data_IF_233690050821
#
_entry.id   IF_233690050821
#
_cell.length_a   1.000
_cell.length_b   1.000
_cell.length_c   1.000
_cell.angle_alpha   90.00
_cell.angle_beta   90.00
_cell.angle_gamma   90.00
#
_symmetry.space_group_name_H-M   'P 1'
#
loop_
_entity.id
_entity.type
_entity.pdbx_description
1 polymer ?
#
# COMPACT_ATOMS: atom_id res chain seq x y z
N UNK A 1 -2.32 3.73 4.11
CA UNK A 1 -2.69 3.18 5.47
C UNK A 1 -4.08 4.36 5.99
N UNK A 2 -4.80 3.83 7.04
CA UNK A 2 -5.73 4.97 8.09
C UNK A 2 -5.08 5.73 8.87
N UNK A 3 -5.65 6.58 9.41
CA UNK A 3 -5.34 7.19 10.73
C UNK A 3 -5.35 6.39 11.73
N UNK A 4 -3.90 5.78 12.43
CA UNK A 4 -4.19 4.98 13.79
C UNK A 4 -4.92 5.67 15.06
N UNK A 5 -5.25 6.87 14.96
CA UNK A 5 -6.21 7.34 15.81
C UNK A 5 -7.35 7.30 15.77
N UNK A 6 -7.94 6.56 14.16
CA UNK A 6 -9.47 5.96 14.20
C UNK A 6 -10.02 4.65 14.87
N UNK A 7 -8.73 4.25 15.20
CA UNK A 7 -8.26 2.49 16.07
C UNK A 7 -8.35 2.93 17.36
N UNK A 8 -8.13 4.52 17.55
CA UNK A 8 -7.80 4.46 19.24
C UNK A 8 -9.33 5.26 19.82
N UNK A 9 -10.07 4.57 20.86
CA UNK A 9 -11.61 5.10 21.33
C UNK A 9 -10.61 5.90 22.13
N UNK A 10 -9.91 6.54 23.04
CA UNK A 10 -8.84 6.98 23.64
C UNK A 10 -8.32 8.07 23.11
N UNK A 11 -8.88 8.10 21.87
CA UNK A 11 -8.18 9.73 21.24
C UNK A 11 -9.28 10.10 20.26
N UNK A 12 -10.21 9.51 20.62
CA UNK A 12 -11.28 10.23 20.04
C UNK A 12 -11.56 9.46 18.30
N UNK A 13 -11.04 8.20 18.03
CA UNK A 13 -11.68 7.32 17.44
C UNK A 13 -12.77 6.21 17.53
N UNK A 14 -12.74 5.45 16.36
CA UNK A 14 -14.10 4.59 16.70
C UNK A 14 -13.56 3.40 16.20
N UNK A 15 -12.93 2.50 16.55
CA UNK A 15 -11.99 1.10 16.25
C UNK A 15 -13.26 0.30 15.48
N UNK A 16 -14.87 0.65 15.70
CA UNK A 16 -15.83 -0.42 15.47
C UNK A 16 -16.40 0.07 13.75
N UNK A 17 -16.26 0.82 13.26
CA UNK A 17 -16.09 0.88 12.16
C UNK A 17 -15.15 0.40 11.20
N UNK A 18 -13.90 0.46 11.57
CA UNK A 18 -13.05 -0.24 11.04
C UNK A 18 -13.61 -1.49 11.25
N UNK A 19 -14.17 -2.48 12.12
CA UNK A 19 -14.08 -3.66 12.35
C UNK A 19 -15.69 -3.99 11.08
N UNK A 20 -16.33 -2.87 11.41
CA UNK A 20 -17.71 -3.40 10.81
C UNK A 20 -16.98 -3.13 8.80
N UNK A 21 -15.89 -2.48 8.64
CA UNK A 21 -15.62 -2.13 7.33
C UNK A 21 -14.96 -3.68 7.00
N UNK A 22 -14.08 -3.85 8.03
CA UNK A 22 -13.06 -5.25 7.24
C UNK A 22 -14.32 -6.44 7.13
N UNK A 23 -15.29 -6.27 8.06
CA UNK A 23 -16.37 -7.33 7.86
C UNK A 23 -17.06 -7.11 5.90
N UNK A 24 -17.05 -6.15 6.03
CA UNK A 24 -18.15 -5.78 4.65
C UNK A 24 -16.89 -6.39 3.47
N UNK A 25 -15.71 -6.35 3.87
CA UNK A 25 -14.21 -7.47 2.91
C UNK A 25 -14.74 -8.10 3.08
N UNK A 26 -15.05 -8.97 4.07
CA UNK A 26 -14.64 -10.42 4.21
C UNK A 26 -13.37 -10.53 4.89
N UNK A 27 -12.94 -9.11 5.13
CA UNK A 27 -11.59 -9.64 5.75
C UNK A 27 -11.89 -9.84 7.42
N UNK A 28 -10.24 -10.36 7.96
CA UNK A 28 -10.26 -10.74 9.69
C UNK A 28 -10.82 -9.44 10.20
N UNK A 29 -11.63 -9.47 11.02
CA UNK A 29 -11.99 -8.17 12.30
C UNK A 29 -11.08 -8.39 13.05
N UNK A 30 -10.30 -9.42 13.90
CA UNK A 30 -9.34 -9.84 14.58
C UNK A 30 -7.84 -8.85 14.02
N UNK A 31 -7.96 -8.71 12.61
CA UNK A 31 -6.76 -7.75 12.75
C UNK A 31 -6.69 -6.01 13.53
N UNK A 32 -7.82 -5.54 13.83
CA UNK A 32 -8.03 -3.85 14.02
C UNK A 32 -7.70 -4.65 15.48
N UNK A 33 -7.91 -5.39 16.02
CA UNK A 33 -7.62 -5.71 17.48
C UNK A 33 -6.20 -5.92 17.60
N UNK A 34 -5.51 -6.98 16.79
CA UNK A 34 -4.16 -7.21 16.97
C UNK A 34 -3.58 -5.86 16.96
N UNK A 35 -3.92 -4.86 15.66
CA UNK A 35 -2.97 -3.81 15.78
C UNK A 35 -3.42 -2.97 16.65
N UNK A 36 -4.11 -2.74 17.33
CA UNK A 36 -4.26 -1.59 18.65
C UNK A 36 -3.58 -2.22 19.77
N UNK A 37 -3.48 -3.69 20.38
CA UNK A 37 -2.58 -4.08 21.14
C UNK A 37 -1.13 -3.75 20.63
N UNK A 38 -0.74 -4.14 19.68
CA UNK A 38 0.73 -4.18 19.57
C UNK A 38 0.81 -2.98 19.35
N UNK A 39 0.16 -1.64 19.05
CA UNK A 39 0.42 -0.13 18.80
C UNK A 39 0.47 -0.06 20.65
N UNK A 40 -0.47 0.01 21.16
CA UNK A 40 -0.30 -0.13 22.76
C UNK A 40 0.92 -0.74 23.57
N UNK A 41 1.33 -1.69 22.85
CA UNK A 41 2.54 -1.85 23.70
C UNK A 41 4.42 -1.29 23.15
N UNK A 42 3.91 -0.65 21.88
CA UNK A 42 5.19 0.12 21.15
C UNK A 42 5.06 1.44 22.05
N UNK A 43 3.66 2.09 22.27
CA UNK A 43 3.39 3.28 22.96
C UNK A 43 4.07 2.99 24.76
N UNK A 44 4.12 1.84 25.16
CA UNK A 44 4.93 1.83 26.55
C UNK A 44 6.00 1.66 26.16
N UNK A 45 6.32 0.90 25.48
CA UNK A 45 8.12 0.66 25.36
C UNK A 45 8.94 2.36 25.12
N UNK A 46 7.70 3.30 24.24
CA UNK A 46 8.45 4.48 23.66
C UNK A 46 8.16 5.43 24.83
N UNK A 47 7.19 5.41 26.06
CA UNK A 47 7.39 5.72 27.37
C UNK A 47 8.15 5.42 28.33
N UNK A 48 8.67 4.38 28.37
CA UNK A 48 9.93 3.85 28.98
C UNK A 48 11.03 4.25 28.48
N UNK A 49 11.53 4.31 27.38
CA UNK A 49 12.39 4.95 26.83
C UNK A 49 12.34 6.38 26.89
N UNK A 50 11.36 6.95 27.10
CA UNK A 50 11.12 8.58 27.31
C UNK A 50 11.89 8.69 28.60
N UNK A 51 11.44 8.16 29.53
CA UNK A 51 11.90 7.66 31.03
C UNK A 51 13.24 7.64 31.19
N UNK A 52 13.55 7.20 30.56
CA UNK A 52 15.13 6.50 30.62
C UNK A 52 16.10 7.33 30.22
N UNK A 53 15.82 8.29 29.06
CA UNK A 53 16.37 9.07 28.36
C UNK A 53 16.59 10.59 29.26
N UNK A 54 15.37 10.65 29.73
CA UNK A 54 15.37 11.82 30.96
C UNK A 54 15.84 11.82 32.25
N UNK A 55 15.81 10.24 32.45
CA UNK A 55 16.89 10.01 33.85
C UNK A 55 18.21 9.96 33.48
N UNK A 56 18.86 9.83 32.47
CA UNK A 56 20.12 9.34 31.46
C UNK A 56 20.70 11.09 31.58
N UNK A 57 19.29 12.02 31.22
CA UNK A 57 20.30 13.53 30.68
C UNK A 57 20.17 13.92 32.07
N UNK A 58 19.73 14.03 33.46
CA UNK A 58 19.27 14.27 34.67
C UNK A 58 20.87 13.67 35.38
N UNK A 59 21.21 12.53 34.84
CA UNK A 59 22.74 11.65 35.60
C UNK A 59 23.88 12.74 34.71
N UNK A 60 23.74 12.73 34.00
CA UNK A 60 24.77 13.54 32.95
C UNK A 60 25.16 15.02 33.75
N UNK A 61 23.59 15.66 33.32
CA UNK A 61 23.86 17.01 34.46
C UNK A 61 24.40 16.96 35.65
N UNK A 62 23.90 16.25 36.39
CA UNK A 62 24.84 15.83 38.02
C UNK A 62 26.25 15.80 37.85
N UNK A 63 26.55 14.70 36.81
CA UNK A 63 28.20 14.43 36.21
C UNK A 63 28.73 15.69 36.40
N UNK A 64 28.47 16.49 35.78
CA UNK A 64 28.65 17.86 34.84
C UNK A 64 28.79 18.72 36.45
N UNK A 65 28.11 18.62 37.00
CA UNK A 65 27.87 19.35 38.36
C UNK A 65 28.52 19.12 39.48
N UNK A 66 28.86 17.73 39.58
CA UNK A 66 30.26 17.54 40.75
C UNK A 66 31.35 17.56 39.88
N UNK A 67 31.56 17.01 39.08
CA UNK A 67 33.22 17.40 37.93
C UNK A 67 33.35 19.02 38.62
N UNK A 68 32.30 19.59 38.21
CA UNK A 68 32.61 21.31 38.72
C UNK A 68 33.14 21.79 40.18
N UNK A 69 32.49 20.65 41.04
CA UNK A 69 32.54 21.36 42.40
C UNK A 69 33.56 20.00 43.16
N UNK A 70 34.66 19.35 42.14
CA UNK A 70 35.83 18.84 42.75
C UNK A 70 35.00 17.28 43.52
N UNK A 71 34.34 16.87 43.45
CA UNK A 71 33.63 15.81 43.94
C UNK A 71 33.88 14.65 43.30
N UNK A 72 34.07 13.14 43.74
CA UNK A 72 34.24 12.38 43.23
C UNK A 72 32.25 11.48 42.38
N UNK A 73 32.95 11.59 41.24
CA UNK A 73 31.32 10.98 40.31
C UNK A 73 30.98 9.51 40.09
N UNK A 74 31.91 8.80 40.69
CA UNK A 74 32.26 7.46 40.23
C UNK A 74 30.60 6.74 40.21
N UNK A 75 29.73 7.02 41.51
CA UNK A 75 28.84 6.16 41.47
C UNK A 75 27.99 6.68 40.18
N UNK A 76 27.66 7.42 39.81
CA UNK A 76 26.74 8.13 38.64
C UNK A 76 27.50 8.16 37.28
N UNK A 77 28.37 7.71 37.38
CA UNK A 77 28.98 6.88 36.05
C UNK A 77 29.24 5.48 35.44
N UNK A 78 28.51 4.76 36.95
CA UNK A 78 28.19 3.68 37.17
C UNK A 78 26.35 3.61 36.28
N UNK A 79 25.88 4.73 37.01
CA UNK A 79 24.57 4.29 36.88
C UNK A 79 23.86 5.17 35.58
N UNK A 80 25.05 5.95 35.23
CA UNK A 80 25.20 6.16 33.38
C UNK A 80 25.07 5.04 32.53
N UNK A 81 26.00 3.92 32.76
CA UNK A 81 26.79 3.26 32.03
C UNK A 81 25.06 2.28 32.15
N UNK A 82 24.83 1.98 33.28
CA UNK A 82 23.61 1.06 33.44
C UNK A 82 21.98 1.55 32.18
N UNK A 83 21.95 2.71 32.43
CA UNK A 83 20.91 3.79 31.63
C UNK A 83 21.16 3.63 30.01
N UNK A 84 22.54 3.89 29.83
CA UNK A 84 22.89 3.86 28.42
C UNK A 84 22.80 2.31 27.90
N UNK A 85 23.10 1.21 28.40
CA UNK A 85 22.76 0.04 28.43
C UNK A 85 20.94 -0.07 28.34
N UNK A 86 20.25 -0.06 29.29
CA UNK A 86 18.90 -0.08 28.95
C UNK A 86 18.27 0.51 28.27
N UNK A 87 18.29 1.65 27.94
CA UNK A 87 18.36 2.45 26.40
C UNK A 87 18.52 1.90 25.80
N UNK A 88 19.31 1.36 25.20
CA UNK A 88 19.93 0.76 24.03
C UNK A 88 18.71 -0.24 24.03
N UNK A 89 18.76 -1.36 24.75
CA UNK A 89 17.78 -2.45 24.73
C UNK A 89 16.29 -2.12 24.14
N UNK A 90 15.90 -0.81 24.96
CA UNK A 90 14.22 -0.72 25.02
C UNK A 90 14.52 0.43 23.14
N UNK A 91 15.75 0.61 22.75
CA UNK A 91 15.36 1.45 21.13
C UNK A 91 15.52 0.79 20.55
N UNK A 92 16.27 -0.80 20.61
CA UNK A 92 16.15 -1.65 19.28
C UNK A 92 14.64 -2.10 19.90
N UNK A 93 14.06 -2.88 20.65
CA UNK A 93 12.62 -3.26 21.40
C UNK A 93 11.84 -2.18 20.18
N UNK A 94 11.76 -0.52 21.06
CA UNK A 94 10.96 0.22 20.21
C UNK A 94 10.74 -0.04 18.57
N UNK A 95 12.29 -0.18 18.21
CA UNK A 95 11.91 -0.15 16.41
C UNK A 95 11.88 -1.55 15.82
N UNK A 96 11.90 -2.34 16.61
CA UNK A 96 10.94 -3.60 15.70
C UNK A 96 9.69 -3.87 16.47
N UNK A 97 9.20 -3.49 17.54
CA UNK A 97 7.57 -3.31 17.59
C UNK A 97 6.82 -2.40 16.64
N UNK A 98 7.90 -1.01 16.08
CA UNK A 98 6.83 0.05 15.20
C UNK A 98 7.30 -0.71 13.67
N UNK A 99 8.24 -1.67 13.37
CA UNK A 99 7.81 -1.76 12.23
C UNK A 99 6.75 -2.89 11.97
N UNK A 100 6.47 -3.79 13.55
CA UNK A 100 5.47 -4.95 13.55
C UNK A 100 4.51 -4.66 13.67
N UNK A 101 4.26 -2.88 14.08
CA UNK A 101 2.15 -2.57 14.47
C UNK A 101 2.30 -2.25 12.94
N UNK A 102 2.80 -1.52 12.17
CA UNK A 102 2.73 -0.56 11.23
C UNK A 102 2.69 -1.87 9.97
N UNK A 103 3.15 -2.99 9.92
CA UNK A 103 3.05 -4.00 8.48
C UNK A 103 1.49 -4.26 9.08
N UNK A 104 1.34 -5.20 10.14
CA UNK A 104 -0.07 -5.34 10.58
C UNK A 104 -1.14 -4.40 10.13
N UNK A 105 -0.87 -2.79 10.24
CA UNK A 105 -1.51 -1.95 10.39
C UNK A 105 -2.36 -1.78 8.66
N UNK A 106 -0.95 -1.86 7.71
CA UNK A 106 -0.93 -1.33 6.54
C UNK A 106 -2.43 -2.56 5.50
N UNK A 107 -1.78 -3.72 6.42
CA UNK A 107 -3.15 -4.52 5.96
C UNK A 107 -4.31 -4.40 5.88
N UNK A 108 -5.12 -3.80 6.80
CA UNK A 108 -6.68 -2.83 6.81
C UNK A 108 -6.62 -2.30 5.85
N UNK A 109 -7.48 -2.17 4.80
CA UNK A 109 -8.25 -1.94 4.34
C UNK A 109 -8.93 -0.33 3.94
N UNK A 110 -8.90 0.33 3.45
CA UNK A 110 -9.83 1.40 3.79
C UNK A 110 -11.29 1.44 3.61
N UNK A 111 -11.77 2.04 5.05
CA UNK A 111 -13.02 2.43 4.96
C UNK A 111 -14.01 2.31 4.10
N UNK A 112 -14.23 1.52 3.61
CA UNK A 112 -15.62 0.69 2.79
C UNK A 112 -16.79 2.04 3.40
N UNK A 113 -17.29 2.71 2.00
CA UNK A 113 -18.35 3.71 2.30
C UNK A 113 -19.48 3.40 2.33
N UNK A 114 -20.35 4.03 2.96
CA UNK A 114 -21.66 3.63 3.40
C UNK A 114 -22.62 3.51 1.82
N UNK A 115 -22.71 4.25 0.91
CA UNK A 115 -23.25 3.79 -0.51
C UNK A 115 -23.08 2.63 -1.07
N UNK A 116 -21.95 1.89 -0.53
CA UNK A 116 -21.31 0.69 -1.54
C UNK A 116 -22.25 -0.88 -0.83
N UNK A 117 -22.59 -1.45 -1.90
CA UNK A 117 -23.62 -2.71 -1.68
C UNK A 117 -22.74 -3.45 -0.91
N UNK A 118 -23.41 -3.96 0.07
CA UNK A 118 -22.66 -5.31 1.33
C UNK A 118 -22.72 -6.77 0.49
N UNK A 119 -21.86 -7.11 -0.09
CA UNK A 119 -22.07 -8.76 -0.67
C UNK A 119 -20.65 -9.19 -0.90
N UNK A 120 -20.84 -10.06 -0.68
CA UNK A 120 -19.19 -11.16 -0.95
C UNK A 120 -19.38 -12.03 -2.61
N UNK A 121 -20.19 -11.51 -3.38
CA UNK A 121 -20.42 -11.85 -4.63
C UNK A 121 -20.63 -10.85 -5.55
N UNK A 122 -20.07 -10.70 -6.74
CA UNK A 122 -20.29 -9.83 -7.94
C UNK A 122 -21.44 -9.62 -8.75
N UNK A 123 -22.23 -11.19 -8.12
CA UNK A 123 -23.46 -10.82 -8.81
C UNK A 123 -24.09 -9.47 -8.23
N UNK A 124 -24.07 -9.56 -7.18
CA UNK A 124 -25.30 -8.47 -6.52
C UNK A 124 -24.42 -7.03 -6.69
N UNK A 125 -23.50 -6.58 -7.94
CA UNK A 125 -22.90 -5.17 -7.92
C UNK A 125 -24.39 -4.86 -8.41
N UNK A 126 -24.55 -3.47 -7.61
CA UNK A 126 -25.76 -2.50 -8.17
C UNK A 126 -25.45 -2.13 -9.61
N UNK A 127 -26.44 -1.85 -10.49
CA UNK A 127 -26.63 -1.20 -11.27
C UNK A 127 -26.69 0.19 -11.60
N UNK A 128 -25.67 1.06 -11.75
CA UNK A 128 -26.29 2.61 -12.00
C UNK A 128 -26.97 3.16 -12.52
N UNK A 129 -25.95 2.76 -13.85
CA UNK A 129 -27.21 3.28 -14.91
C UNK A 129 -26.90 2.39 -16.45
N UNK A 130 -27.93 2.01 -17.10
CA UNK A 130 -27.98 1.33 -18.39
C UNK A 130 -27.84 2.34 -19.59
N UNK A 131 -27.17 2.56 -20.48
CA UNK A 131 -26.87 3.61 -21.70
C UNK A 131 -26.86 2.75 -22.95
N UNK A 132 -28.26 3.05 -23.81
CA UNK A 132 -28.00 2.84 -25.31
C UNK A 132 -28.44 3.80 -26.00
N UNK A 133 -27.46 3.52 -27.00
CA UNK A 133 -27.78 4.47 -27.70
C UNK A 133 -29.24 4.81 -28.87
N UNK A 134 -29.22 6.02 -28.74
CA UNK A 134 -30.54 6.27 -29.26
C UNK A 134 -31.70 5.26 -28.89
N UNK A 135 -31.48 5.04 -27.44
CA UNK A 135 -32.76 3.89 -26.71
C UNK A 135 -32.64 2.72 -26.59
N UNK A 136 -31.86 2.16 -28.32
CA UNK A 136 -31.79 0.76 -28.88
C UNK A 136 -31.15 -0.42 -28.29
N UNK A 137 -31.79 -1.65 -27.33
CA UNK A 137 -31.51 -2.63 -26.63
C UNK A 137 -31.09 -3.12 -27.99
N UNK A 138 -29.54 -3.28 -27.29
CA UNK A 138 -28.47 -4.58 -28.25
C UNK A 138 -29.50 -5.45 -28.50
N UNK A 139 -29.62 -6.44 -29.59
CA UNK A 139 -30.41 -7.53 -29.89
C UNK A 139 -28.93 -8.37 -29.64
N UNK A 140 -28.95 -9.49 -28.46
CA UNK A 140 -27.91 -10.42 -28.55
C UNK A 140 -27.47 -11.53 -29.86
N UNK A 141 -26.62 -11.23 -30.50
CA UNK A 141 -26.30 -11.68 -31.69
C UNK A 141 -25.62 -13.28 -31.38
N UNK A 142 -26.07 -14.24 -32.13
CA UNK A 142 -25.42 -15.57 -31.44
C UNK A 142 -24.46 -16.04 -32.42
N UNK A 143 -24.36 -15.32 -33.86
CA UNK A 143 -23.42 -15.80 -34.95
C UNK A 143 -22.42 -14.60 -34.87
N UNK A 144 -21.96 -14.00 -34.18
CA UNK A 144 -20.90 -13.37 -34.20
C UNK A 144 -19.82 -13.81 -33.93
N UNK A 145 -18.34 -13.27 -34.37
CA UNK A 145 -17.31 -13.96 -34.34
C UNK A 145 -16.94 -13.04 -32.90
N UNK A 146 -15.62 -14.14 -31.81
CA UNK A 146 -14.87 -13.22 -30.53
C UNK A 146 -14.09 -12.56 -31.25
N UNK A 147 -13.42 -11.16 -30.47
CA UNK A 147 -12.79 -10.21 -30.72
C UNK A 147 -11.39 -10.95 -31.17
N UNK A 148 -11.02 -12.41 -30.58
CA UNK A 148 -9.48 -13.08 -31.09
C UNK A 148 -9.42 -13.40 -32.40
N UNK A 149 -11.01 -13.83 -32.77
CA UNK A 149 -11.09 -14.61 -34.38
C UNK A 149 -11.11 -13.54 -35.17
N UNK A 150 -11.62 -12.20 -34.57
CA UNK A 150 -12.16 -11.19 -35.34
C UNK A 150 -10.46 -10.21 -36.12
N UNK A 151 -9.53 -9.85 -34.97
CA UNK A 151 -8.83 -10.02 -34.76
C UNK A 151 -7.22 -11.06 -35.46
N UNK A 152 -7.82 -12.19 -35.58
CA UNK A 152 -6.89 -13.19 -35.96
C UNK A 152 -7.11 -13.10 -37.44
N UNK A 153 -8.19 -12.19 -37.75
CA UNK A 153 -8.62 -13.34 -39.66
C UNK A 153 -8.50 -11.73 -40.38
N UNK A 154 -8.26 -10.53 -39.51
CA UNK A 154 -7.82 -9.34 -40.09
C UNK A 154 -6.45 -9.31 -40.34
N UNK A 155 -5.29 -10.19 -40.13
CA UNK A 155 -4.20 -10.05 -39.19
C UNK A 155 -3.43 -9.15 -38.68
N UNK A 156 -4.34 -8.49 -37.56
CA UNK A 156 -4.54 -7.69 -36.51
C UNK A 156 -3.86 -8.01 -35.49
N UNK A 157 -3.35 -9.41 -35.15
CA UNK A 157 -2.32 -9.55 -34.35
C UNK A 157 -1.51 -10.99 -34.32
N UNK A 158 -0.32 -11.10 -33.93
CA UNK A 158 0.01 -12.68 -34.02
C UNK A 158 0.33 -13.35 -32.26
N UNK A 159 -0.52 -13.92 -31.90
CA UNK A 159 -0.77 -14.36 -30.85
C UNK A 159 0.83 -15.99 -30.75
N UNK A 160 0.82 -16.47 -31.50
CA UNK A 160 1.41 -17.70 -31.60
C UNK A 160 2.79 -17.50 -32.22
N UNK A 161 3.58 -16.27 -32.32
CA UNK A 161 4.75 -15.45 -32.53
C UNK A 161 4.82 -14.99 -31.03
N UNK A 162 3.87 -14.17 -30.91
CA UNK A 162 3.95 -13.45 -29.36
C UNK A 162 4.22 -14.54 -28.44
N UNK A 163 3.66 -15.84 -28.00
CA UNK A 163 3.51 -16.65 -27.21
C UNK A 163 5.03 -17.60 -27.35
N UNK A 164 6.09 -17.85 -27.93
CA UNK A 164 6.82 -17.91 -28.63
C UNK A 164 8.20 -17.28 -27.87
N UNK A 165 8.00 -15.47 -28.10
CA UNK A 165 8.55 -14.83 -27.43
C UNK A 165 8.79 -14.42 -26.45
N UNK A 166 7.58 -14.46 -25.87
CA UNK A 166 7.09 -13.85 -24.04
C UNK A 166 6.25 -14.51 -23.21
N UNK A 167 6.09 -16.11 -23.62
CA UNK A 167 5.64 -16.86 -22.92
C UNK A 167 3.90 -16.67 -22.83
N UNK A 168 2.76 -17.29 -21.82
CA UNK A 168 1.88 -17.35 -21.58
C UNK A 168 0.87 -15.86 -21.71
N UNK A 169 0.57 -15.32 -22.43
CA UNK A 169 -0.47 -14.72 -23.19
C UNK A 169 0.61 -13.36 -23.62
N UNK A 170 1.50 -13.71 -24.39
CA UNK A 170 2.37 -12.86 -25.26
C UNK A 170 1.77 -12.62 -26.25
N UNK A 171 1.40 -11.60 -27.06
CA UNK A 171 1.34 -11.21 -28.27
C UNK A 171 1.87 -10.14 -29.02
N UNK A 172 1.78 -9.66 -30.38
CA UNK A 172 2.30 -8.97 -31.49
C UNK A 172 0.80 -8.23 -31.48
N UNK A 173 1.36 -6.71 -31.93
CA UNK A 173 0.05 -6.13 -33.08
C UNK A 173 0.59 -6.08 -34.17
N UNK A 174 -0.37 -6.78 -35.69
CA UNK A 174 0.05 -6.26 -36.80
C UNK A 174 -0.47 -5.49 -37.25
N UNK A 175 -0.08 -4.48 -38.67
CA UNK A 175 -1.35 -4.00 -39.14
C UNK A 175 -1.99 -2.90 -38.71
N UNK A 176 -3.45 -3.01 -38.69
CA UNK A 176 -4.49 -2.30 -38.51
C UNK A 176 -4.64 -2.59 -36.96
N UNK A 177 -4.05 -3.46 -36.65
CA UNK A 177 -4.42 -3.65 -34.83
C UNK A 177 -3.59 -2.64 -34.43
N UNK A 178 -2.29 -1.99 -34.93
CA UNK A 178 -1.15 -1.22 -34.46
C UNK A 178 -1.95 -0.09 -34.23
N UNK A 179 -2.29 0.46 -35.78
CA UNK A 179 -3.35 1.54 -36.12
C UNK A 179 -4.13 2.15 -35.10
N UNK A 180 -4.99 0.98 -35.20
CA UNK A 180 -5.98 1.20 -33.94
C UNK A 180 -5.93 0.96 -32.42
N UNK A 181 -4.66 0.69 -32.00
CA UNK A 181 -4.13 1.15 -31.06
C UNK A 181 -3.58 1.97 -30.53
N UNK A 182 -3.23 2.82 -31.43
CA UNK A 182 -2.45 4.30 -31.43
C UNK A 182 -3.24 4.86 -31.49
N UNK A 183 -4.34 4.92 -32.65
CA UNK A 183 -5.57 5.46 -32.89
C UNK A 183 -6.76 5.99 -31.30
N UNK A 184 -6.57 4.59 -30.61
CA UNK A 184 -7.20 4.68 -29.17
C UNK A 184 -6.49 5.70 -28.01
N UNK A 185 -5.19 5.32 -27.85
CA UNK A 185 -4.42 6.25 -27.24
C UNK A 185 -4.48 7.47 -27.71
N UNK A 186 -4.42 8.26 -28.64
CA UNK A 186 -4.49 9.76 -29.30
C UNK A 186 -5.38 10.04 -28.95
N UNK A 187 -6.87 9.40 -29.23
CA UNK A 187 -8.45 9.80 -28.68
C UNK A 187 -8.69 9.93 -27.29
N UNK A 188 -8.05 9.10 -26.80
CA UNK A 188 -8.16 9.46 -25.32
C UNK A 188 -7.38 10.29 -24.12
N UNK A 189 -6.06 10.71 -25.35
CA UNK A 189 -5.48 11.94 -24.21
C UNK A 189 -5.94 12.99 -24.81
N UNK A 190 -6.66 13.31 -25.95
CA UNK A 190 -6.91 14.33 -27.06
C UNK A 190 -8.21 14.76 -26.22
N UNK A 191 -9.42 13.76 -25.93
CA UNK A 191 -10.63 13.47 -25.25
C UNK A 191 -10.30 14.21 -23.99
N UNK A 192 -9.67 13.91 -22.85
CA UNK A 192 -9.40 13.97 -21.52
C UNK A 192 -8.82 15.51 -21.51
N UNK A 193 -7.70 15.62 -22.61
CA UNK A 193 -7.01 17.23 -22.64
C UNK A 193 -8.31 18.37 -22.82
N UNK A 194 -9.03 18.19 -23.69
CA UNK A 194 -10.37 18.91 -23.94
C UNK A 194 -10.66 18.60 -22.72
N UNK A 195 -10.58 19.04 -21.60
CA UNK A 195 -11.75 18.48 -20.83
C UNK A 195 -10.60 19.13 -19.49
N UNK A 196 -9.51 19.77 -19.91
CA UNK A 196 -8.39 20.03 -18.70
C UNK A 196 -7.87 20.17 -18.22
N UNK A 197 -7.38 18.25 -18.35
CA UNK A 197 -6.34 17.42 -17.81
C UNK A 197 -5.45 17.24 -18.50
N UNK A 198 -4.15 17.73 -17.49
CA UNK A 198 -2.84 17.32 -17.98
C UNK A 198 -2.02 15.97 -18.37
N UNK A 199 -1.61 16.04 -19.69
CA UNK A 199 -0.96 15.13 -20.27
C UNK A 199 -0.27 14.85 -19.93
N UNK A 200 0.32 13.80 -19.14
CA UNK A 200 1.33 13.11 -18.55
C UNK A 200 1.70 11.77 -19.13
N UNK A 201 2.81 11.50 -19.81
CA UNK A 201 3.82 10.12 -19.85
C UNK A 201 4.55 9.86 -18.87
N UNK A 202 4.85 8.88 -17.72
CA UNK A 202 5.17 8.26 -16.99
C UNK A 202 6.18 7.54 -17.34
N UNK A 203 7.13 7.12 -16.78
CA UNK A 203 8.14 5.73 -16.74
C UNK A 203 7.56 4.88 -16.32
N UNK A 204 7.40 3.52 -16.99
CA UNK A 204 7.18 2.35 -16.71
C UNK A 204 7.46 1.67 -15.95
N UNK A 205 8.63 2.19 -14.94
CA UNK A 205 9.49 1.42 -13.83
C UNK A 205 9.44 2.27 -12.39
N UNK A 206 9.04 1.83 -11.97
CA UNK A 206 9.68 2.82 -10.28
C UNK A 206 10.25 1.76 -9.34
N UNK A 207 10.96 2.92 -8.42
CA UNK A 207 11.51 2.36 -7.40
C UNK A 207 10.70 2.01 -5.95
N UNK A 208 11.11 0.68 -5.78
CA UNK A 208 10.19 -0.03 -4.94
C UNK A 208 9.84 0.68 -3.61
N UNK A 209 10.52 1.30 -2.98
CA UNK A 209 10.44 2.29 -1.75
C UNK A 209 8.74 3.21 -2.32
N UNK A 210 8.83 3.67 -3.55
CA UNK A 210 8.09 4.56 -4.01
C UNK A 210 6.67 3.62 -4.39
N UNK A 211 6.68 2.82 -4.81
CA UNK A 211 5.22 2.02 -5.39
C UNK A 211 4.94 1.20 -3.64
N UNK A 212 5.67 1.09 -2.88
CA UNK A 212 5.30 1.09 -1.35
C UNK A 212 4.52 1.38 -1.01
N UNK A 213 4.61 2.55 -1.72
CA UNK A 213 2.93 3.70 -0.49
C UNK A 213 2.19 3.64 -1.25
N UNK A 214 2.24 2.87 -2.71
CA UNK A 214 0.74 3.31 -3.57
C UNK A 214 0.18 1.74 -4.02
N UNK A 215 0.82 0.30 -4.18
CA UNK A 215 0.38 -0.99 -4.14
C UNK A 215 0.37 -1.09 -3.04
N UNK A 216 -0.89 -2.54 -2.71
CA UNK A 216 -0.54 -3.19 -1.79
C UNK A 216 0.19 -4.39 -1.74
N UNK A 217 1.13 -4.68 -0.46
CA UNK A 217 1.83 -5.72 -0.23
C UNK A 217 1.42 -7.03 -0.99
N UNK A 218 0.69 -7.68 -1.17
CA UNK A 218 0.37 -8.61 -2.16
C UNK A 218 0.93 -8.41 -3.56
N UNK A 219 0.25 -7.76 -3.94
CA UNK A 219 0.70 -7.24 -5.48
C UNK A 219 1.94 -7.00 -5.88
N UNK A 220 3.10 -6.90 -4.72
CA UNK A 220 4.61 -6.53 -5.06
C UNK A 220 4.93 -8.15 -5.61
N UNK A 221 3.99 -8.97 -4.77
CA UNK A 221 4.71 -10.73 -5.53
C UNK A 221 3.98 -11.45 -6.53
N UNK A 222 3.16 -11.00 -6.89
CA UNK A 222 1.94 -11.28 -7.25
C UNK A 222 1.83 -10.74 -8.85
N UNK A 223 1.88 -9.81 -8.83
CA UNK A 223 1.29 -8.78 -10.23
C UNK A 223 2.08 -7.87 -10.54
N UNK A 224 3.30 -7.79 -9.88
CA UNK A 224 4.06 -6.54 -10.38
C UNK A 224 5.75 -7.50 -11.30
N UNK A 225 5.50 -6.98 -11.94
CA UNK A 225 7.45 -7.81 -12.92
C UNK A 225 8.43 -6.88 -11.90
N UNK A 226 9.18 -7.36 -11.24
CA UNK A 226 10.53 -7.22 -10.41
C UNK A 226 11.55 -6.85 -11.40
N UNK A 227 12.57 -5.53 -11.80
CA UNK A 227 13.50 -5.08 -12.66
C UNK A 227 14.58 -5.28 -11.72
N UNK A 228 15.52 -6.70 -11.86
CA UNK A 228 17.08 -6.23 -11.18
C UNK A 228 17.96 -6.22 -12.21
N UNK A 229 18.84 -5.00 -11.41
CA UNK A 229 19.68 -4.68 -12.38
C UNK A 229 21.05 -5.90 -11.79
N UNK A 230 21.00 -6.54 -12.85
CA UNK A 230 22.37 -7.38 -12.55
C UNK A 230 23.43 -6.07 -13.12
N UNK A 231 24.71 -6.38 -11.74
CA UNK A 231 25.77 -5.43 -11.83
C UNK A 231 26.30 -6.42 -12.80
N UNK A 232 26.14 -6.76 -14.14
CA UNK A 232 27.20 -6.50 -15.40
C UNK A 232 28.19 -5.57 -15.71
N UNK A 233 29.14 -5.75 -14.74
CA UNK A 233 30.74 -5.50 -14.79
C UNK A 233 31.32 -6.07 -16.57
#
# INVERSE_FOLDING_TARGET
MLDINLLLDDKGGNPDIVRESQRRRGAPVETVDQVIALYKEWVKIRFDLDQKNKAFNAVQKSIGLKMKAKEDPGQLIEEKKQLEGEKEGLSVKEKAKEVEWKEKFISIGNIVHASVPTSMDEENNQVVRIYNHDDIVPAKKTNILSHHEVLYRIDGYDQERGAIIAGHRGYFLTNDGVDLNLALIQYGLSFLGRRGYKKLQTPFFMRKEVMAKTAQLSQFEEELYTVRVDSFV
#
